data_IF_127506257437
#
_entry.id   IF_127506257437
#
_cell.length_a   1.000
_cell.length_b   1.000
_cell.length_c   1.000
_cell.angle_alpha   90.00
_cell.angle_beta   90.00
_cell.angle_gamma   90.00
#
_symmetry.space_group_name_H-M   'P 1'
#
loop_
_entity.id
_entity.type
_entity.pdbx_description
1 polymer ?
#
# COMPACT_ATOMS: atom_id res chain seq x y z
N UNK A 1 8.68 11.91 3.25
CA UNK A 1 7.75 11.49 4.97
C UNK A 1 8.49 11.44 6.02
N UNK A 2 8.69 11.60 7.07
CA UNK A 2 9.22 11.93 8.39
C UNK A 2 8.46 10.94 9.35
N UNK A 3 8.37 9.68 9.37
CA UNK A 3 7.99 8.87 10.42
C UNK A 3 8.17 9.45 12.05
N UNK A 4 9.54 9.78 12.16
CA UNK A 4 10.03 10.12 13.35
C UNK A 4 9.37 11.48 14.32
N UNK A 5 8.72 12.20 13.42
CA UNK A 5 7.81 13.84 13.62
C UNK A 5 6.22 13.07 14.30
N UNK A 6 5.79 11.69 14.42
CA UNK A 6 4.42 11.85 14.73
C UNK A 6 3.84 11.78 15.64
N UNK A 7 2.78 12.36 15.49
CA UNK A 7 2.20 12.09 16.76
C UNK A 7 0.66 12.20 16.83
N UNK A 8 0.49 11.45 18.34
CA UNK A 8 -0.65 10.78 18.95
C UNK A 8 -1.99 11.75 18.97
N UNK A 9 -3.16 10.86 18.35
CA UNK A 9 -4.43 11.75 18.51
C UNK A 9 -5.36 10.59 19.02
N UNK A 10 -6.42 10.96 19.20
CA UNK A 10 -8.25 9.74 19.02
C UNK A 10 -8.94 10.55 17.77
N UNK A 11 -9.26 9.31 17.19
CA UNK A 11 -9.63 9.41 15.67
C UNK A 11 -11.32 9.57 16.43
N UNK A 12 -12.08 10.27 15.95
CA UNK A 12 -13.33 10.81 16.12
C UNK A 12 -14.83 10.57 15.08
N UNK A 13 -14.33 10.69 13.54
CA UNK A 13 -14.90 9.97 12.79
C UNK A 13 -14.37 10.21 11.58
N UNK A 14 -14.89 9.30 10.84
CA UNK A 14 -14.51 9.43 8.57
C UNK A 14 -15.96 10.64 8.45
N UNK A 15 -15.39 11.56 7.67
CA UNK A 15 -16.53 12.54 7.02
C UNK A 15 -17.44 11.80 5.65
N UNK A 16 -18.20 12.55 5.51
CA UNK A 16 -18.69 11.69 4.05
C UNK A 16 -17.41 11.70 2.83
N UNK A 17 -16.99 12.64 3.13
CA UNK A 17 -15.47 13.09 2.21
C UNK A 17 -14.35 11.71 2.35
N UNK A 18 -14.16 10.48 2.36
CA UNK A 18 -13.56 9.62 2.40
C UNK A 18 -12.07 9.96 2.35
N UNK A 19 -11.63 11.19 2.44
CA UNK A 19 -10.16 11.82 2.70
C UNK A 19 -9.87 12.33 3.95
N UNK A 20 -11.21 12.96 4.83
CA UNK A 20 -11.16 13.75 5.94
C UNK A 20 -11.66 12.93 7.27
N UNK A 21 -11.07 12.68 8.22
CA UNK A 21 -11.58 12.34 9.30
C UNK A 21 -11.32 13.66 10.26
N UNK A 22 -12.32 13.47 11.24
CA UNK A 22 -12.31 13.65 12.65
C UNK A 22 -11.30 13.86 13.47
N UNK A 23 -10.50 14.40 14.37
CA UNK A 23 -9.37 13.58 15.44
C UNK A 23 -9.38 14.57 16.28
N UNK A 24 -9.21 14.20 17.50
CA UNK A 24 -8.83 14.75 18.78
C UNK A 24 -7.52 14.63 19.32
N UNK A 25 -7.10 16.05 18.90
CA UNK A 25 -5.39 16.00 19.11
C UNK A 25 -5.70 17.56 19.97
N UNK A 26 -4.66 17.20 21.13
CA UNK A 26 -4.20 17.92 22.40
C UNK A 26 -5.58 18.65 23.10
N UNK A 27 -6.69 17.88 22.77
CA UNK A 27 -8.04 18.26 23.53
C UNK A 27 -8.85 18.90 22.59
N UNK A 28 -8.55 19.34 21.22
CA UNK A 28 -8.83 20.35 20.37
C UNK A 28 -9.64 19.12 19.18
N UNK A 29 -10.88 19.22 18.67
CA UNK A 29 -10.94 18.95 17.40
C UNK A 29 -10.42 19.81 16.42
N UNK A 30 -10.46 18.37 15.41
CA UNK A 30 -9.28 18.95 14.20
C UNK A 30 -9.49 18.04 12.81
N UNK A 31 -8.78 18.52 12.21
CA UNK A 31 -8.89 17.57 10.75
C UNK A 31 -7.53 16.64 10.48
N UNK A 32 -7.69 15.48 9.94
CA UNK A 32 -6.65 14.82 9.25
C UNK A 32 -6.75 14.45 8.24
N UNK A 33 -6.26 14.37 6.98
CA UNK A 33 -5.79 13.92 5.66
C UNK A 33 -5.75 12.53 5.52
N UNK A 34 -7.14 11.43 5.02
CA UNK A 34 -6.77 9.79 4.99
C UNK A 34 -6.31 9.92 3.31
N UNK A 35 -5.56 8.80 3.66
CA UNK A 35 -4.67 8.57 2.28
C UNK A 35 -4.84 6.90 1.92
N UNK A 36 -6.34 6.64 1.73
CA UNK A 36 -6.94 5.43 1.42
C UNK A 36 -8.08 5.63 0.09
N UNK A 37 -8.17 4.34 -0.70
CA UNK A 37 -8.93 4.29 -1.85
C UNK A 37 -9.94 3.71 -1.66
N UNK A 38 -10.60 3.61 -0.34
CA UNK A 38 -11.10 3.48 0.21
C UNK A 38 -12.08 4.41 1.32
N UNK A 39 -13.28 3.76 2.26
CA UNK A 39 -13.27 4.43 3.25
C UNK A 39 -12.89 3.54 4.08
N UNK A 40 -12.13 3.73 5.36
CA UNK A 40 -11.42 3.02 6.10
C UNK A 40 -12.31 1.90 6.93
N UNK A 41 -13.17 2.00 7.16
CA UNK A 41 -14.79 1.72 8.00
C UNK A 41 -14.80 0.55 7.75
N UNK A 42 -14.64 0.07 6.16
CA UNK A 42 -14.56 -1.18 5.36
C UNK A 42 -13.59 -2.36 5.55
N UNK A 43 -12.65 -2.18 6.51
CA UNK A 43 -11.15 -2.41 6.88
C UNK A 43 -10.75 -2.47 8.20
N UNK A 44 -11.71 -1.60 8.81
CA UNK A 44 -10.85 -1.31 10.27
C UNK A 44 -11.85 -0.64 10.94
N UNK A 45 -12.44 -0.41 11.84
CA UNK A 45 -13.15 0.68 12.47
C UNK A 45 -12.00 1.15 13.79
N UNK A 46 -12.00 2.49 13.18
CA UNK A 46 -11.25 3.69 13.57
C UNK A 46 -11.51 4.29 15.43
N UNK A 47 -13.28 4.09 15.43
CA UNK A 47 -13.69 4.86 16.10
C UNK A 47 -13.18 4.65 17.53
N UNK A 48 -12.98 6.44 18.11
CA UNK A 48 -12.05 6.21 19.67
C UNK A 48 -11.26 5.31 19.74
N UNK A 49 -10.47 5.15 18.60
CA UNK A 49 -9.17 4.45 18.54
C UNK A 49 -7.36 5.67 18.74
N UNK A 50 -7.12 5.33 19.46
CA UNK A 50 -5.47 5.95 19.34
C UNK A 50 -4.93 5.89 18.00
N UNK A 51 -4.62 6.65 17.36
CA UNK A 51 -4.38 7.15 16.09
C UNK A 51 -2.62 7.93 15.84
N UNK A 52 -1.62 7.82 15.15
CA UNK A 52 -0.42 7.87 15.06
C UNK A 52 -0.58 9.00 13.42
N UNK A 53 -0.41 10.39 13.74
CA UNK A 53 -0.62 11.57 12.45
C UNK A 53 0.78 11.87 12.03
N UNK A 54 0.94 11.60 10.70
CA UNK A 54 2.13 12.87 9.98
C UNK A 54 1.94 14.22 9.43
N UNK A 55 2.43 14.88 9.97
CA UNK A 55 2.48 16.76 9.27
C UNK A 55 2.93 16.43 7.88
N UNK A 56 1.96 17.62 7.63
CA UNK A 56 1.93 17.66 5.87
C UNK A 56 3.17 18.82 5.81
N UNK A 57 3.38 18.73 5.60
CA UNK A 57 5.09 19.87 4.93
C UNK A 57 4.58 20.98 4.22
N UNK A 58 3.22 21.11 3.29
CA UNK A 58 3.01 22.35 2.55
C UNK A 58 2.14 23.42 3.53
N UNK A 59 2.93 24.46 2.93
CA UNK A 59 2.20 25.60 3.77
C UNK A 59 0.74 25.81 3.31
N UNK A 60 0.56 25.65 2.08
CA UNK A 60 -0.66 26.23 1.62
C UNK A 60 -1.51 24.88 1.98
N UNK A 61 -1.45 24.15 3.02
CA UNK A 61 -2.48 22.84 2.74
C UNK A 61 -3.24 23.17 4.11
N UNK A 62 -4.34 23.12 3.98
CA UNK A 62 -5.60 23.54 5.17
C UNK A 62 -5.80 22.52 6.42
N UNK A 63 -5.82 21.07 5.88
CA UNK A 63 -5.40 20.27 6.44
C UNK A 63 -3.85 20.07 6.72
N UNK A 64 -3.37 19.98 8.32
CA UNK A 64 -2.07 19.83 8.92
C UNK A 64 -1.67 18.65 9.06
N UNK A 65 -2.75 17.44 8.89
CA UNK A 65 -2.06 16.10 9.68
C UNK A 65 -2.67 15.24 8.39
N UNK A 66 -1.89 13.97 8.34
CA UNK A 66 -2.50 13.04 7.74
C UNK A 66 -2.36 11.78 7.89
N UNK A 67 -3.68 10.91 8.41
CA UNK A 67 -3.51 9.96 9.15
C UNK A 67 -2.71 8.96 8.80
N UNK A 68 -1.62 8.45 9.98
CA UNK A 68 -0.49 7.18 9.34
C UNK A 68 -0.48 5.96 9.98
N UNK A 69 -0.98 5.50 11.16
CA UNK A 69 -1.32 4.45 11.49
C UNK A 69 -2.81 4.70 12.81
N UNK A 70 -3.11 3.29 13.08
CA UNK A 70 -3.86 2.76 13.87
C UNK A 70 -3.68 2.10 15.35
N UNK A 71 -4.13 2.13 16.10
CA UNK A 71 -3.18 1.40 17.13
C UNK A 71 -4.59 -0.09 17.19
N UNK A 72 -4.02 -1.04 17.58
CA UNK A 72 -4.94 -2.07 17.22
C UNK A 72 -4.00 -3.47 18.39
N UNK A 73 -4.77 -3.78 19.82
CA UNK A 73 -4.61 -4.43 20.45
C UNK A 73 -2.50 -4.26 21.06
N UNK A 74 -1.98 -3.07 21.36
CA UNK A 74 -0.64 -2.39 21.38
C UNK A 74 0.13 -2.53 20.33
N UNK A 75 -0.16 -2.43 19.61
CA UNK A 75 0.31 -2.72 17.76
C UNK A 75 -0.04 -1.82 16.99
N UNK A 76 0.59 -0.97 15.32
CA UNK A 76 0.45 0.06 15.47
C UNK A 76 -0.17 -0.65 13.79
N UNK A 77 -1.34 -0.65 13.14
CA UNK A 77 -1.39 -0.81 11.95
C UNK A 77 -1.07 0.28 11.07
N UNK A 78 -0.80 0.52 10.26
CA UNK A 78 -0.35 1.31 9.02
C UNK A 78 -1.62 1.14 7.84
N UNK A 79 -2.30 2.39 7.65
CA UNK A 79 -3.66 2.72 7.35
C UNK A 79 -3.25 4.13 5.84
N UNK A 80 -2.28 4.83 5.70
CA UNK A 80 -1.75 4.87 4.93
C UNK A 80 -1.10 4.53 3.89
N UNK A 81 -1.76 4.43 2.65
CA UNK A 81 -1.75 3.39 1.85
C UNK A 81 -0.60 3.86 0.62
N UNK A 82 0.12 5.47 0.88
CA UNK A 82 1.17 5.86 0.16
C UNK A 82 2.42 5.75 0.52
N UNK A 83 2.23 4.72 1.50
CA UNK A 83 3.74 4.70 2.57
C UNK A 83 4.13 2.96 1.81
N UNK A 84 3.06 2.22 1.17
CA UNK A 84 4.06 1.21 0.64
C UNK A 84 4.73 1.41 -0.67
N UNK A 85 4.79 2.30 -1.53
CA UNK A 85 5.98 2.75 -2.54
C UNK A 85 7.41 2.98 -1.77
N UNK A 86 6.87 4.07 -0.56
CA UNK A 86 8.39 4.65 -0.08
C UNK A 86 9.22 3.53 0.64
N UNK A 87 8.21 2.02 1.15
CA UNK A 87 8.79 0.86 2.04
C UNK A 87 9.58 0.38 0.52
N UNK A 88 9.03 0.06 -0.37
CA UNK A 88 9.58 -0.45 -1.66
C UNK A 88 11.01 0.44 -2.48
N UNK A 89 10.73 1.40 -2.47
CA UNK A 89 12.08 2.45 -2.46
C UNK A 89 13.24 2.09 -1.56
N UNK A 90 13.07 2.14 -0.14
CA UNK A 90 14.12 2.63 0.38
C UNK A 90 14.35 0.82 0.71
N UNK A 91 13.76 -0.19 0.36
CA UNK A 91 14.33 -1.50 0.32
C UNK A 91 14.90 -2.17 -0.80
N UNK A 92 14.62 -1.33 -1.89
CA UNK A 92 14.67 -2.32 -3.11
C UNK A 92 16.32 -2.82 -3.72
N UNK A 93 17.24 -2.19 -3.22
CA UNK A 93 18.71 -2.17 -3.28
C UNK A 93 18.86 -3.51 -2.57
N UNK A 94 18.19 -3.91 -1.19
CA UNK A 94 18.61 -4.83 -0.55
C UNK A 94 18.42 -6.34 -0.97
N UNK A 95 19.26 -7.08 -0.25
CA UNK A 95 19.41 -8.62 -1.15
C UNK A 95 18.11 -9.47 -0.97
N UNK A 96 17.11 -8.82 0.00
CA UNK A 96 15.42 -9.59 -0.28
C UNK A 96 14.97 -9.52 -1.83
N UNK A 97 15.72 -8.51 -2.22
CA UNK A 97 15.15 -7.81 -3.77
C UNK A 97 16.16 -8.64 -4.36
N UNK A 98 16.93 -9.28 -4.79
CA UNK A 98 17.95 -9.56 -5.30
C UNK A 98 17.14 -10.49 -6.83
N UNK A 99 15.90 -10.63 -6.84
CA UNK A 99 15.72 -11.41 -7.68
C UNK A 99 14.72 -10.70 -8.89
N UNK A 100 14.70 -9.47 -8.98
CA UNK A 100 14.65 -8.15 -9.46
C UNK A 100 15.65 -8.08 -10.49
N UNK A 101 16.56 -8.57 -10.47
CA UNK A 101 18.44 -8.77 -10.86
C UNK A 101 18.84 -7.55 -10.77
N UNK A 102 19.68 -7.09 -11.91
CA UNK A 102 20.22 -5.99 -11.71
C UNK A 102 19.12 -4.18 -11.92
N UNK A 103 19.40 -3.91 -10.87
CA UNK A 103 18.78 -2.63 -10.29
C UNK A 103 19.48 -1.42 -10.00
N UNK A 104 20.77 -1.02 -10.44
CA UNK A 104 21.59 0.03 -9.92
C UNK A 104 20.92 1.50 -9.90
N UNK A 105 20.13 1.36 -10.78
CA UNK A 105 19.42 2.86 -11.23
C UNK A 105 17.46 2.06 -11.15
N UNK A 106 16.39 2.90 -10.33
CA UNK A 106 15.29 3.26 -10.59
C UNK A 106 14.20 4.27 -10.88
N UNK A 107 13.30 4.23 -11.27
CA UNK A 107 12.57 5.41 -11.60
C UNK A 107 11.34 5.28 -10.77
N UNK A 108 10.93 6.22 -10.09
CA UNK A 108 9.58 6.20 -9.59
C UNK A 108 8.44 7.21 -10.32
N UNK A 109 7.31 6.57 -10.01
CA UNK A 109 6.13 6.79 -10.43
C UNK A 109 6.09 7.57 -12.05
N UNK A 110 6.92 6.58 -12.99
CA UNK A 110 7.50 6.75 -14.32
C UNK A 110 6.30 6.51 -15.32
N UNK A 111 6.04 7.17 -16.41
CA UNK A 111 5.60 6.93 -17.67
C UNK A 111 6.06 6.37 -18.78
N UNK A 112 5.34 5.21 -18.81
CA UNK A 112 5.26 4.12 -19.65
C UNK A 112 4.41 4.53 -20.76
N UNK A 113 4.79 5.54 -21.85
CA UNK A 113 3.10 6.16 -22.76
C UNK A 113 2.40 6.76 -21.99
N UNK A 114 1.22 5.98 -21.68
CA UNK A 114 0.03 6.84 -21.32
C UNK A 114 -0.30 5.70 -19.67
N UNK A 115 0.59 5.20 -19.71
CA UNK A 115 0.73 4.31 -18.34
C UNK A 115 1.88 5.04 -17.32
N UNK A 116 1.43 5.48 -15.79
CA UNK A 116 2.35 5.70 -14.86
C UNK A 116 2.15 4.42 -13.65
N UNK A 117 3.51 4.19 -14.10
CA UNK A 117 3.56 2.52 -12.80
C UNK A 117 4.43 3.16 -11.85
N UNK A 118 4.23 2.69 -10.75
CA UNK A 118 4.70 2.74 -9.25
C UNK A 118 6.37 2.76 -9.40
N UNK A 119 7.29 1.90 -9.85
CA UNK A 119 8.65 1.76 -10.11
C UNK A 119 8.63 0.94 -11.28
N UNK A 120 9.63 1.43 -12.03
CA UNK A 120 10.63 1.54 -13.28
C UNK A 120 12.18 1.10 -13.21
N UNK A 121 12.53 -0.34 -13.61
CA UNK A 121 13.99 -0.70 -13.16
C UNK A 121 14.34 -0.75 -14.95
N UNK A 122 15.06 0.43 -15.61
CA UNK A 122 15.51 0.38 -16.98
C UNK A 122 16.54 -1.29 -17.10
N UNK A 123 16.88 -1.53 -16.77
CA UNK A 123 18.36 -2.09 -16.69
C UNK A 123 17.83 -3.49 -17.40
N UNK A 124 16.37 -4.28 -16.45
CA UNK A 124 15.58 -5.11 -17.34
C UNK A 124 14.16 -5.29 -17.15
N UNK A 125 14.23 -3.90 -17.87
CA UNK A 125 12.52 -3.61 -18.53
C UNK A 125 11.62 -4.19 -16.97
N UNK A 126 12.02 -3.79 -16.09
CA UNK A 126 11.21 -4.46 -15.03
C UNK A 126 10.71 -3.07 -14.75
N UNK A 127 8.53 -3.82 -14.51
CA UNK A 127 7.65 -2.69 -14.07
C UNK A 127 7.09 -3.38 -12.62
N UNK A 128 7.06 -2.67 -11.59
CA UNK A 128 6.76 -2.63 -10.72
C UNK A 128 5.16 -1.97 -9.89
N UNK A 129 4.23 -2.67 -10.07
CA UNK A 129 3.15 -2.11 -9.63
C UNK A 129 2.80 -2.36 -7.89
N UNK A 130 2.58 -1.58 -7.23
CA UNK A 130 2.51 -1.71 -5.31
C UNK A 130 1.39 -1.31 -5.54
N UNK A 131 0.45 -2.49 -4.70
CA UNK A 131 -0.77 -2.29 -4.18
C UNK A 131 -0.79 -2.58 -2.37
N UNK A 132 -1.16 -2.08 -1.51
CA UNK A 132 -1.61 -1.94 -0.34
C UNK A 132 -2.91 -2.87 0.19
N UNK A 133 -2.63 -3.88 1.21
CA UNK A 133 -3.43 -4.62 2.02
C UNK A 133 -3.79 -4.34 3.47
N UNK A 134 -4.75 -3.41 4.08
CA UNK A 134 -5.18 -3.31 5.27
C UNK A 134 -5.89 -4.18 5.37
N UNK A 135 -5.77 -5.01 6.83
CA UNK A 135 -6.33 -6.26 7.36
C UNK A 135 -6.36 -6.20 8.74
N UNK A 136 -6.59 -7.16 9.28
CA UNK A 136 -6.52 -7.34 10.91
C UNK A 136 -6.71 -9.24 10.86
N UNK A 137 -6.79 -9.41 9.97
CA UNK A 137 -7.07 -11.13 9.60
C UNK A 137 -5.83 -12.12 9.16
N UNK A 138 -5.71 -12.74 9.79
CA UNK A 138 -4.26 -14.28 9.40
C UNK A 138 -4.50 -14.66 7.35
N UNK A 139 -5.63 -14.55 7.34
CA UNK A 139 -6.26 -14.70 5.96
C UNK A 139 -6.56 -13.76 5.16
N UNK A 140 -6.23 -13.51 4.55
CA UNK A 140 -7.08 -12.71 3.15
C UNK A 140 -7.32 -13.27 1.41
N UNK A 141 -8.25 -12.15 1.07
CA UNK A 141 -8.12 -12.45 -0.38
C UNK A 141 -8.19 -11.34 -1.24
N UNK A 142 -7.03 -10.44 -2.23
CA UNK A 142 -7.09 -10.25 -2.96
C UNK A 142 -7.47 -10.13 -4.34
N UNK A 143 -7.72 -8.94 -4.64
CA UNK A 143 -8.08 -8.02 -4.57
C UNK A 143 -9.21 -7.96 -3.79
N UNK A 144 -9.55 -7.76 -2.52
CA UNK A 144 -10.84 -7.49 -1.47
C UNK A 144 -11.60 -6.95 -1.83
N UNK A 145 -12.20 -5.96 -2.89
CA UNK A 145 -12.88 -4.60 -3.00
C UNK A 145 -12.69 -4.31 -4.87
N UNK A 146 -13.56 -4.74 -5.66
CA UNK A 146 -13.54 -3.96 -7.28
C UNK A 146 -13.06 -2.38 -7.05
N UNK A 147 -11.78 -2.56 -7.96
CA UNK A 147 -11.39 -0.96 -8.37
C UNK A 147 -11.50 -0.80 -9.84
N UNK A 148 -12.42 0.05 -10.50
CA UNK A 148 -12.13 0.23 -12.07
C UNK A 148 -10.55 1.25 -12.23
N UNK A 149 -10.10 1.48 -11.11
CA UNK A 149 -8.79 2.05 -11.35
C UNK A 149 -7.74 1.15 -11.59
N UNK A 150 -7.83 0.05 -10.78
CA UNK A 150 -7.18 -1.72 -11.15
C UNK A 150 -7.44 -2.29 -11.51
N UNK A 151 -8.68 -2.46 -12.60
CA UNK A 151 -9.09 -2.83 -13.69
C UNK A 151 -8.27 -2.13 -14.97
N UNK A 152 -8.09 -1.06 -14.81
CA UNK A 152 -7.22 -0.15 -16.26
C UNK A 152 -5.94 -0.28 -15.83
N UNK A 153 -5.44 -0.34 -14.95
CA UNK A 153 -3.36 -0.55 -14.46
C UNK A 153 -3.69 -1.85 -15.35
N UNK A 154 -4.63 -3.19 -14.55
CA UNK A 154 -4.72 -4.79 -15.11
C UNK A 154 -4.50 -4.54 -17.06
N UNK A 155 -5.33 -3.72 -17.47
CA UNK A 155 -5.05 -4.05 -19.22
C UNK A 155 -3.92 -3.74 -19.45
N UNK A 156 -3.39 -2.71 -18.92
CA UNK A 156 -1.85 -2.06 -19.27
C UNK A 156 -1.27 -2.90 -18.91
N UNK A 157 -1.07 -3.61 -17.85
CA UNK A 157 -0.11 -4.72 -17.42
C UNK A 157 0.19 -5.68 -18.81
N UNK A 158 -1.45 -5.84 -18.92
CA UNK A 158 -1.34 -7.10 -20.11
C UNK A 158 -0.80 -6.36 -21.35
N UNK A 159 -0.78 -5.29 -21.90
CA UNK A 159 0.00 -4.95 -22.89
C UNK A 159 1.50 -4.53 -22.92
N UNK A 160 2.32 -4.73 -21.73
CA UNK A 160 3.79 -4.61 -21.47
C UNK A 160 4.19 -5.87 -21.10
N UNK A 161 3.30 -6.79 -20.60
CA UNK A 161 3.61 -8.47 -20.68
C UNK A 161 3.91 -8.36 -22.18
N UNK A 162 2.52 -8.29 -23.19
CA UNK A 162 2.97 -8.74 -24.50
C UNK A 162 3.94 -7.58 -25.74
N UNK A 163 4.48 -6.48 -24.83
CA UNK A 163 5.48 -5.75 -24.83
C UNK A 163 7.16 -6.73 -24.50
N UNK A 164 7.13 -7.85 -23.55
CA UNK A 164 8.26 -8.35 -23.38
C UNK A 164 8.51 -7.35 -21.64
N UNK A 165 7.78 -6.44 -21.48
CA UNK A 165 8.05 -5.79 -20.05
C UNK A 165 8.33 -7.34 -18.99
N UNK A 166 9.11 -7.45 -18.05
CA UNK A 166 9.17 -8.34 -16.46
C UNK A 166 8.07 -7.28 -15.74
N UNK A 167 7.10 -7.76 -15.19
CA UNK A 167 6.39 -7.30 -14.68
C UNK A 167 5.70 -7.65 -12.71
N UNK A 168 6.20 -6.99 -11.96
CA UNK A 168 5.60 -7.54 -10.63
C UNK A 168 4.18 -6.86 -10.27
N UNK A 169 3.42 -7.68 -9.04
CA UNK A 169 2.75 -6.80 -8.75
C UNK A 169 3.42 -6.97 -7.20
N UNK A 170 3.67 -6.23 -6.20
CA UNK A 170 3.62 -6.10 -5.15
C UNK A 170 2.20 -5.89 -4.40
N UNK A 171 1.91 -6.30 -3.71
CA UNK A 171 1.20 -6.81 -2.08
C UNK A 171 1.99 -6.79 -0.84
N UNK A 172 1.72 -5.32 -0.02
CA UNK A 172 1.91 -4.57 0.97
C UNK A 172 0.93 -4.95 1.93
N UNK A 173 1.06 -5.73 2.72
CA UNK A 173 0.40 -6.31 4.00
C UNK A 173 0.44 -4.89 4.86
N UNK A 174 -0.27 -4.68 5.66
CA UNK A 174 -0.05 -3.71 7.33
C UNK A 174 -0.74 -4.30 8.28
N UNK A 175 -1.07 -5.61 7.96
CA UNK A 175 -1.26 -6.46 9.39
C UNK A 175 -0.53 -7.80 9.49
N UNK A 176 -1.52 -8.70 10.45
CA UNK A 176 -0.74 -9.77 10.91
C UNK A 176 -0.73 -11.44 9.63
N UNK A 177 -1.22 -10.81 8.37
CA UNK A 177 -1.48 -11.56 6.87
C UNK A 177 -0.56 -12.90 6.94
N UNK A 178 -1.02 -14.11 7.46
CA UNK A 178 0.25 -15.21 6.75
C UNK A 178 -0.03 -15.68 5.60
N UNK A 179 -1.41 -15.78 4.91
CA UNK A 179 -2.23 -16.19 3.58
C UNK A 179 -2.82 -14.92 2.95
N UNK A 180 -2.80 -14.81 1.68
CA UNK A 180 -3.66 -13.94 0.61
C UNK A 180 -3.56 -15.07 -0.16
N UNK A 181 -5.45 -15.41 -0.35
CA UNK A 181 -5.82 -16.21 -2.14
C UNK A 181 -6.37 -15.01 -2.68
N UNK A 182 -5.89 -15.07 -4.27
CA UNK A 182 -6.69 -14.59 -5.36
C UNK A 182 -7.73 -14.46 -5.55
N UNK A 183 -8.94 -13.57 -5.30
CA UNK A 183 -10.42 -13.43 -5.81
C UNK A 183 -10.93 -13.73 -6.82
N UNK A 184 -11.31 -15.34 -7.18
CA UNK A 184 -11.94 -15.66 -8.38
C UNK A 184 -12.91 -15.01 -8.63
N UNK A 185 -14.01 -14.64 -7.94
CA UNK A 185 -15.63 -14.24 -7.57
C UNK A 185 -15.24 -12.54 -8.14
N UNK A 186 -14.44 -12.02 -8.57
CA UNK A 186 -14.15 -10.22 -8.76
C UNK A 186 -14.36 -9.99 -10.25
N UNK A 187 -15.28 -8.81 -10.61
CA UNK A 187 -15.10 -8.44 -11.99
C UNK A 187 -13.83 -8.14 -12.53
N UNK A 188 -12.79 -8.20 -11.73
CA UNK A 188 -11.10 -8.02 -12.10
C UNK A 188 -10.67 -9.23 -12.58
N UNK A 189 -11.23 -10.60 -12.10
CA UNK A 189 -10.62 -12.24 -11.75
C UNK A 189 -9.79 -12.29 -13.27
N UNK A 190 -10.74 -12.40 -14.46
CA UNK A 190 -10.34 -12.60 -16.03
C UNK A 190 -9.08 -12.17 -16.59
N UNK A 191 -9.09 -10.76 -15.86
CA UNK A 191 -7.71 -9.95 -16.55
C UNK A 191 -6.80 -10.17 -15.77
N UNK A 192 -7.00 -10.23 -14.59
CA UNK A 192 -5.95 -10.33 -14.11
C UNK A 192 -5.06 -11.96 -13.95
N UNK A 193 -5.92 -13.05 -14.03
CA UNK A 193 -5.96 -14.17 -14.42
C UNK A 193 -4.84 -14.12 -15.85
N UNK A 194 -5.66 -13.60 -17.01
CA UNK A 194 -4.80 -13.22 -17.98
C UNK A 194 -3.24 -13.10 -17.69
N UNK A 195 -3.29 -11.57 -17.20
CA UNK A 195 -2.04 -11.15 -16.88
C UNK A 195 -1.30 -12.07 -15.75
N UNK A 196 -1.65 -13.11 -15.44
CA UNK A 196 -0.30 -13.90 -14.90
C UNK A 196 -0.21 -15.25 -15.88
N UNK A 197 -1.09 -15.57 -16.78
CA UNK A 197 -0.94 -16.73 -17.38
C UNK A 197 0.52 -16.03 -18.66
N UNK A 198 0.20 -14.55 -18.70
CA UNK A 198 1.24 -13.75 -19.80
C UNK A 198 2.36 -13.51 -18.79
N UNK A 199 2.75 -13.94 -17.50
CA UNK A 199 4.17 -13.78 -16.88
C UNK A 199 3.95 -12.50 -15.80
N UNK A 200 3.07 -12.20 -15.55
CA UNK A 200 2.70 -11.48 -14.29
C UNK A 200 3.24 -11.97 -12.80
N UNK A 201 3.89 -11.92 -12.20
CA UNK A 201 4.99 -11.82 -10.97
C UNK A 201 3.94 -11.58 -9.79
N UNK A 202 3.23 -12.49 -9.18
CA UNK A 202 2.77 -11.82 -7.90
C UNK A 202 3.68 -11.77 -6.50
N UNK A 203 4.18 -10.81 -5.43
CA UNK A 203 4.82 -11.49 -4.43
C UNK A 203 4.06 -10.29 -3.39
N UNK A 204 4.04 -10.98 -2.36
CA UNK A 204 3.65 -10.47 -1.26
C UNK A 204 4.79 -10.18 0.31
N UNK A 205 4.33 -8.88 1.21
CA UNK A 205 5.24 -9.05 1.86
C UNK A 205 4.16 -8.00 3.27
N UNK A 206 5.17 -8.99 4.24
CA UNK A 206 4.44 -8.23 5.48
C UNK A 206 5.24 -6.97 5.71
N UNK A 207 4.34 -5.82 6.62
CA UNK A 207 5.11 -4.52 6.75
C UNK A 207 4.50 -3.77 8.21
N UNK A 208 5.64 -3.90 9.08
CA UNK A 208 5.07 -3.51 10.67
C UNK A 208 5.39 -2.53 10.68
N UNK A 209 4.68 -1.93 11.68
CA UNK A 209 5.68 -0.12 12.48
C UNK A 209 6.85 -0.95 13.53
N UNK A 210 7.86 -0.79 13.29
CA UNK A 210 8.85 -0.89 14.21
C UNK A 210 8.91 -0.01 15.01
N UNK A 211 9.74 0.18 16.48
CA UNK A 211 9.66 0.95 17.71
C UNK A 211 10.01 1.96 17.33
N UNK A 212 10.50 2.50 16.62
CA UNK A 212 11.01 3.82 16.48
C UNK A 212 10.21 4.66 15.23
N UNK A 213 9.11 3.39 14.88
CA UNK A 213 7.92 4.23 14.89
C UNK A 213 8.15 4.27 12.44
N UNK A 214 9.21 4.02 12.40
CA UNK A 214 9.63 3.30 10.80
C UNK A 214 9.38 2.11 10.61
N UNK A 215 8.20 2.59 9.42
CA UNK A 215 7.72 1.13 8.47
C UNK A 215 9.08 0.31 8.02
N UNK A 216 8.74 -1.23 8.47
CA UNK A 216 10.01 -2.48 8.09
C UNK A 216 9.23 -3.61 7.43
N UNK A 217 9.76 -3.83 6.16
CA UNK A 217 9.44 -4.90 5.73
C UNK A 217 9.74 -6.35 6.70
N UNK A 218 9.10 -7.03 7.44
CA UNK A 218 9.01 -8.47 7.83
C UNK A 218 9.89 -9.21 7.22
N UNK A 219 11.07 -9.33 7.28
CA UNK A 219 11.50 -10.68 6.30
C UNK A 219 11.55 -11.85 6.71
N UNK A 220 11.20 -12.39 7.88
CA UNK A 220 10.72 -13.03 9.10
C UNK A 220 9.73 -14.31 8.41
N UNK A 221 9.04 -13.54 7.97
CA UNK A 221 7.46 -13.94 7.62
C UNK A 221 7.20 -13.49 6.19
N UNK A 222 7.41 -14.76 5.61
CA UNK A 222 6.73 -14.98 4.33
C UNK A 222 4.65 -15.24 4.24
N UNK A 223 4.63 -14.43 3.54
CA UNK A 223 2.72 -14.73 3.26
C UNK A 223 2.93 -15.60 1.76
N UNK A 224 2.02 -16.50 2.28
CA UNK A 224 1.62 -17.81 1.09
C UNK A 224 0.68 -16.63 0.45
N UNK A 225 0.78 -16.96 -0.81
CA UNK A 225 0.19 -17.09 -1.71
C UNK A 225 -0.62 -18.01 -2.59
N UNK A 226 -1.86 -18.16 -2.69
CA UNK A 226 -2.76 -18.76 -3.25
C UNK A 226 -3.39 -18.47 -4.55
N UNK A 227 -2.62 -18.68 -5.70
CA UNK A 227 -2.49 -18.25 -7.15
C UNK A 227 -3.79 -19.11 -8.16
#
# INVERSE_FOLDING_TARGET
MRFENSQEALFLAENKNRFVGKILLDNNESLCYIASSSHLKHFIDLKDRKILLLPIESKKATIKYSLFAVEIEDTYIITNTNVSNQIIRNEIHSKYFDFLGARSTFLNEHNLGNYKCDIFIPETKTVIEIKSLISLNDIEVFPNVYSKRFEKQLSRIEQLLTEQFKVYLFIISYGPTSEISLNRNIQTWNLLNNCIKKGLIIKAFNCYLANDKIPKIEYSKNINLNI
#
